data_IF_801791581301
#
_entry.id   IF_801791581301
#
_cell.length_a   1.000
_cell.length_b   1.000
_cell.length_c   1.000
_cell.angle_alpha   90.00
_cell.angle_beta   90.00
_cell.angle_gamma   90.00
#
_symmetry.space_group_name_H-M   'P 1'
#
loop_
_entity.id
_entity.type
_entity.pdbx_description
1 polymer ?
#
# COMPACT_ATOMS: atom_id res chain seq x y z
N UNK A 1 10.16 -10.01 15.08
CA UNK A 1 9.41 -9.93 14.70
C UNK A 1 8.27 -10.51 15.07
N UNK A 2 8.15 -11.94 15.82
CA UNK A 2 7.50 -12.76 16.25
C UNK A 2 6.95 -12.15 17.36
N UNK A 3 7.51 -11.46 17.95
CA UNK A 3 7.19 -10.70 19.27
C UNK A 3 5.91 -10.09 18.63
N UNK A 4 5.96 -9.24 17.69
CA UNK A 4 5.17 -8.14 16.98
C UNK A 4 4.28 -8.82 16.39
N UNK A 5 4.19 -9.73 15.75
CA UNK A 5 3.00 -10.61 15.29
C UNK A 5 1.81 -10.61 16.51
N UNK A 6 2.91 -11.28 17.73
CA UNK A 6 1.82 -12.00 18.93
C UNK A 6 1.60 -10.84 19.77
N UNK A 7 2.04 -10.28 19.73
CA UNK A 7 1.24 -8.69 20.06
C UNK A 7 0.28 -8.16 19.39
N UNK A 8 0.55 -8.03 18.21
CA UNK A 8 -0.78 -7.93 17.11
C UNK A 8 -2.35 -9.05 17.14
N UNK A 9 -1.79 -10.21 17.02
CA UNK A 9 -2.58 -11.12 17.18
C UNK A 9 -3.76 -11.10 18.82
N UNK A 10 -2.73 -10.81 19.99
CA UNK A 10 -3.48 -10.99 20.86
C UNK A 10 -4.47 -9.44 21.67
N UNK A 11 -4.18 -8.82 20.44
CA UNK A 11 -4.96 -7.20 20.77
C UNK A 11 -6.02 -7.43 19.81
N UNK A 12 -7.16 -6.89 20.80
CA UNK A 12 -8.63 -7.37 20.50
C UNK A 12 -8.98 -6.20 19.17
N UNK A 13 -9.83 -6.38 18.14
CA UNK A 13 -10.36 -5.25 17.21
C UNK A 13 -11.29 -5.37 17.66
N UNK A 14 -11.45 -3.86 18.60
CA UNK A 14 -12.66 -3.29 18.99
C UNK A 14 -13.45 -3.07 18.78
N UNK A 15 -14.22 -3.70 17.54
CA UNK A 15 -15.27 -3.08 16.24
C UNK A 15 -14.64 -2.45 15.11
N UNK A 16 -13.23 -2.54 14.25
CA UNK A 16 -12.44 -2.09 13.77
C UNK A 16 -12.01 -3.32 13.39
N UNK A 17 -11.86 -2.64 11.96
CA UNK A 17 -10.76 -3.62 11.13
C UNK A 17 -9.26 -3.25 11.02
N UNK A 18 -8.17 -4.57 11.29
CA UNK A 18 -6.71 -3.83 11.40
C UNK A 18 -6.44 -4.79 10.08
N UNK A 19 -5.74 -3.44 9.27
CA UNK A 19 -4.95 -3.65 8.28
C UNK A 19 -3.30 -3.63 8.47
N UNK A 20 -2.56 -5.06 7.60
CA UNK A 20 -1.50 -5.52 8.25
C UNK A 20 -0.95 -5.49 6.42
N UNK A 21 -0.42 -4.26 5.84
CA UNK A 21 0.34 -4.64 4.24
C UNK A 21 1.26 -5.01 4.31
N UNK A 22 1.81 -5.87 3.32
CA UNK A 22 3.02 -6.45 3.14
C UNK A 22 3.93 -7.41 4.21
N UNK A 23 3.68 -7.01 5.35
CA UNK A 23 4.51 -7.41 6.74
C UNK A 23 3.96 -9.31 6.63
N UNK A 24 3.15 -9.86 6.01
CA UNK A 24 3.09 -11.25 6.51
C UNK A 24 3.95 -12.22 5.20
N UNK A 25 3.82 -11.95 4.13
CA UNK A 25 4.97 -12.88 3.10
C UNK A 25 5.93 -11.74 2.21
N UNK A 26 5.36 -10.45 2.03
CA UNK A 26 6.50 -9.87 1.10
C UNK A 26 7.90 -9.61 1.82
N UNK A 27 7.82 -8.63 3.18
CA UNK A 27 8.91 -8.08 3.80
C UNK A 27 9.87 -9.81 4.51
N UNK A 28 9.02 -10.56 5.40
CA UNK A 28 9.78 -11.58 6.22
C UNK A 28 10.61 -11.96 4.71
N UNK A 29 9.51 -12.71 3.92
CA UNK A 29 10.28 -13.43 2.78
C UNK A 29 11.36 -12.69 1.93
N UNK A 30 11.22 -11.61 1.41
CA UNK A 30 11.80 -10.18 0.86
C UNK A 30 13.63 -10.41 1.39
N UNK A 31 13.09 -10.05 2.69
CA UNK A 31 13.99 -9.03 3.61
C UNK A 31 14.99 -10.27 4.00
N UNK A 32 14.64 -11.71 4.43
CA UNK A 32 15.85 -12.85 4.81
C UNK A 32 16.01 -13.27 3.14
N UNK A 33 15.46 -13.17 1.92
CA UNK A 33 16.04 -13.54 0.93
C UNK A 33 17.03 -12.72 0.68
N UNK A 34 16.74 -11.44 0.54
CA UNK A 34 18.10 -10.42 0.54
C UNK A 34 18.91 -10.34 1.35
N UNK A 35 19.23 -11.25 2.70
CA UNK A 35 19.95 -11.15 3.81
C UNK A 35 20.39 -12.85 3.12
N UNK A 36 20.11 -13.12 2.06
CA UNK A 36 20.74 -14.59 1.36
C UNK A 36 20.50 -16.20 2.66
N UNK A 37 19.40 -15.74 3.07
CA UNK A 37 19.13 -17.17 4.05
C UNK A 37 18.59 -18.25 3.07
N UNK A 38 18.80 -19.21 3.79
CA UNK A 38 18.16 -20.59 2.92
C UNK A 38 16.55 -20.59 3.09
N UNK A 39 16.26 -21.34 1.69
CA UNK A 39 14.61 -21.36 1.54
C UNK A 39 14.10 -22.17 2.93
N UNK A 40 14.41 -22.79 3.40
CA UNK A 40 14.14 -23.39 4.73
C UNK A 40 13.92 -22.21 5.98
N UNK A 41 14.94 -21.72 5.98
CA UNK A 41 14.99 -20.80 7.40
C UNK A 41 13.52 -19.96 6.85
N UNK A 42 13.76 -19.29 5.65
CA UNK A 42 12.56 -18.41 5.56
C UNK A 42 10.91 -19.15 5.74
N UNK A 43 11.19 -20.28 5.08
CA UNK A 43 9.61 -21.19 5.34
C UNK A 43 9.59 -21.39 6.76
N UNK A 44 10.62 -21.61 7.77
CA UNK A 44 10.37 -21.63 9.01
C UNK A 44 9.63 -20.50 9.59
N UNK A 45 10.13 -19.35 9.44
CA UNK A 45 9.85 -17.84 10.16
C UNK A 45 8.14 -17.77 9.93
N UNK A 46 7.88 -17.95 8.20
CA UNK A 46 6.60 -18.00 8.06
C UNK A 46 5.51 -19.00 8.67
N UNK A 47 5.75 -20.11 8.76
CA UNK A 47 5.29 -20.89 9.44
C UNK A 47 4.78 -20.86 10.94
N UNK A 48 5.87 -19.93 11.65
CA UNK A 48 5.93 -19.32 12.90
C UNK A 48 4.84 -17.97 13.11
N UNK A 49 4.84 -16.94 12.06
CA UNK A 49 4.27 -16.22 11.94
C UNK A 49 2.60 -17.00 11.81
N UNK A 50 2.45 -17.50 10.75
CA UNK A 50 1.02 -18.53 10.43
C UNK A 50 0.76 -19.21 11.99
N UNK A 51 1.44 -19.91 12.55
CA UNK A 51 1.24 -20.29 13.51
C UNK A 51 0.17 -19.36 15.13
N UNK A 52 1.05 -17.75 14.73
CA UNK A 52 0.81 -17.39 15.45
C UNK A 52 -0.50 -16.84 15.54
N UNK A 53 -0.83 -16.48 14.09
CA UNK A 53 -2.42 -15.72 13.71
C UNK A 53 -3.29 -16.55 13.58
N UNK A 54 -3.14 -17.85 13.72
CA UNK A 54 -4.04 -19.05 13.12
C UNK A 54 -5.17 -18.99 14.31
N UNK A 55 -5.42 -18.58 15.24
CA UNK A 55 -5.85 -18.17 16.14
C UNK A 55 -6.69 -16.64 16.05
N UNK A 56 -6.56 -16.10 15.08
CA UNK A 56 -7.43 -14.56 14.99
C UNK A 56 -8.00 -14.97 14.20
N UNK A 57 -8.95 -13.81 14.17
CA UNK A 57 -10.24 -13.68 13.05
C UNK A 57 -9.31 -12.82 12.14
N UNK A 58 -8.94 -13.40 10.94
CA UNK A 58 -8.10 -12.40 10.26
C UNK A 58 -8.40 -13.70 8.84
N UNK A 59 -7.49 -12.86 7.61
CA UNK A 59 -7.55 -13.61 6.62
C UNK A 59 -6.48 -12.62 5.62
N UNK A 60 -5.46 -13.37 5.01
CA UNK A 60 -4.63 -12.85 3.80
C UNK A 60 -5.11 -13.06 2.54
N UNK A 61 -5.20 -11.83 2.28
CA UNK A 61 -5.29 -11.35 0.59
C UNK A 61 -3.98 -11.75 -0.41
N UNK A 62 -4.08 -12.24 -0.85
CA UNK A 62 -2.80 -12.30 -1.75
C UNK A 62 -2.53 -11.62 -3.11
N UNK A 63 -2.13 -10.37 -3.50
CA UNK A 63 -2.15 -10.02 -4.63
C UNK A 63 -1.39 -10.20 -5.79
N UNK A 64 -0.92 -10.70 -6.56
CA UNK A 64 0.17 -10.75 -7.37
C UNK A 64 0.19 -11.08 -9.01
N UNK A 65 0.93 -11.17 -9.76
CA UNK A 65 1.19 -11.16 -11.28
C UNK A 65 1.99 -11.65 -11.86
N UNK A 66 1.16 -12.84 -12.31
CA UNK A 66 2.32 -13.70 -12.91
C UNK A 66 3.42 -13.47 -13.75
N UNK A 67 3.49 -12.25 -14.81
CA UNK A 67 4.63 -11.97 -14.95
C UNK A 67 5.37 -10.61 -14.12
N UNK A 68 6.63 -11.50 -13.59
CA UNK A 68 7.10 -10.19 -12.50
C UNK A 68 8.09 -9.23 -13.32
N UNK A 69 8.08 -9.97 -14.72
CA UNK A 69 9.04 -8.56 -15.31
C UNK A 69 7.93 -7.43 -15.56
N UNK A 70 7.08 -7.97 -16.25
CA UNK A 70 5.80 -6.61 -16.51
C UNK A 70 5.77 -5.79 -15.27
N UNK A 71 5.15 -6.64 -14.28
CA UNK A 71 5.20 -5.65 -12.75
C UNK A 71 5.78 -4.77 -12.67
N UNK A 72 7.08 -5.40 -12.32
CA UNK A 72 8.03 -4.22 -11.68
C UNK A 72 8.37 -2.87 -13.06
N UNK A 73 8.62 -3.14 -14.19
CA UNK A 73 8.03 -1.86 -15.14
C UNK A 73 7.67 -1.33 -15.05
N UNK A 74 6.07 -1.89 -15.12
CA UNK A 74 4.85 -1.14 -14.93
C UNK A 74 4.78 -0.55 -13.37
N UNK A 75 5.27 -0.79 -12.73
CA UNK A 75 5.41 -0.09 -11.19
C UNK A 75 6.87 0.76 -11.48
N UNK A 76 7.69 0.84 -12.05
CA UNK A 76 8.56 1.68 -13.08
C UNK A 76 8.02 2.78 -13.80
N UNK A 77 7.04 2.77 -14.59
CA UNK A 77 6.61 3.55 -15.37
C UNK A 77 5.60 4.71 -14.18
N UNK A 78 5.04 3.97 -13.09
CA UNK A 78 4.61 4.83 -12.12
C UNK A 78 5.15 5.57 -11.36
N UNK A 79 6.91 4.74 -11.05
CA UNK A 79 7.65 5.67 -9.74
C UNK A 79 8.76 6.48 -10.21
N UNK A 80 9.08 6.00 -11.87
CA UNK A 80 9.87 6.57 -12.31
C UNK A 80 11.07 5.78 -12.49
N UNK A 81 12.22 5.86 -13.30
CA UNK A 81 13.59 5.13 -13.51
C UNK A 81 14.22 5.36 -12.71
N UNK A 82 14.44 6.81 -12.22
CA UNK A 82 15.20 6.57 -10.59
C UNK A 82 15.02 5.75 -9.51
N UNK A 83 13.47 5.38 -9.18
CA UNK A 83 13.02 4.38 -8.24
C UNK A 83 13.34 3.07 -8.84
N UNK A 84 13.67 2.50 -10.05
CA UNK A 84 14.19 1.65 -10.59
C UNK A 84 15.69 0.82 -10.22
N UNK A 85 16.82 2.31 -10.27
CA UNK A 85 17.74 2.42 -10.64
C UNK A 85 17.95 2.16 -8.61
N UNK A 86 17.50 2.98 -8.21
CA UNK A 86 17.78 2.52 -6.45
C UNK A 86 17.32 0.99 -5.98
N UNK A 87 16.54 0.57 -6.51
CA UNK A 87 16.42 -0.97 -6.15
C UNK A 87 16.93 -1.98 -6.76
N UNK A 88 17.71 -1.38 -8.21
CA UNK A 88 18.47 -2.78 -8.56
C UNK A 88 20.31 -2.68 -7.39
N UNK A 89 20.57 -1.16 -7.32
CA UNK A 89 21.43 -0.96 -6.46
C UNK A 89 21.17 -0.87 -4.98
N UNK A 90 20.31 -1.34 -4.15
CA UNK A 90 19.56 -1.93 -3.08
C UNK A 90 20.10 -2.98 -2.94
N UNK A 91 19.40 -4.12 -4.42
CA UNK A 91 19.63 -5.59 -4.39
C UNK A 91 21.38 -6.02 -4.33
N UNK A 92 21.81 -5.31 -5.39
CA UNK A 92 23.14 -5.54 -5.61
C UNK A 92 24.59 -4.81 -4.29
N UNK A 93 24.01 -4.20 -3.30
CA UNK A 93 24.78 -4.18 -2.13
C UNK A 93 23.93 -5.14 -0.90
N UNK A 94 22.77 -5.50 -1.14
CA UNK A 94 22.56 -6.66 -0.38
C UNK A 94 23.66 -8.24 0.22
N UNK A 95 23.30 -9.01 0.93
CA UNK A 95 24.41 -10.34 0.92
C UNK A 95 23.85 -11.22 -0.30
N UNK A 96 22.59 -11.24 -0.48
CA UNK A 96 22.55 -12.12 -1.63
C UNK A 96 22.88 -11.76 -2.85
N UNK A 97 22.56 -10.27 -3.26
CA UNK A 97 23.19 -9.26 -4.48
C UNK A 97 24.94 -9.60 -4.55
N UNK A 98 25.72 -9.86 -3.36
CA UNK A 98 26.95 -9.60 -3.59
C UNK A 98 27.38 -11.54 -3.52
N UNK A 99 26.72 -12.12 -3.09
CA UNK A 99 26.71 -13.86 -3.21
C UNK A 99 26.70 -14.27 -4.84
N UNK A 100 25.31 -13.63 -5.44
CA UNK A 100 25.20 -14.16 -6.45
C UNK A 100 25.62 -13.02 -7.78
N UNK A 101 26.64 -12.14 -7.68
CA UNK A 101 26.39 -10.96 -8.35
C UNK A 101 25.23 -10.25 -9.43
N UNK A 102 24.37 -10.42 -8.37
CA UNK A 102 23.10 -9.58 -9.46
C UNK A 102 23.40 -8.25 -9.22
N UNK A 103 23.09 -7.78 -10.27
CA UNK A 103 23.11 -6.15 -10.89
C UNK A 103 22.30 -6.14 -12.04
N UNK A 104 22.10 -4.80 -12.05
CA UNK A 104 20.81 -4.70 -13.07
C UNK A 104 19.52 -4.90 -12.84
N UNK A 105 18.28 -4.78 -13.76
CA UNK A 105 17.02 -5.32 -14.12
C UNK A 105 16.92 -6.79 -13.77
N UNK A 106 17.77 -7.09 -14.92
CA UNK A 106 17.26 -8.60 -15.18
C UNK A 106 17.72 -9.41 -13.53
N UNK A 107 18.36 -8.84 -12.81
CA UNK A 107 18.93 -9.52 -11.64
C UNK A 107 18.00 -8.94 -10.09
N UNK A 108 17.18 -7.98 -10.72
CA UNK A 108 16.04 -7.71 -10.07
C UNK A 108 14.83 -8.64 -10.12
N UNK A 109 14.60 -8.45 -11.29
CA UNK A 109 13.58 -9.32 -11.74
C UNK A 109 13.78 -10.94 -11.72
N UNK A 110 15.18 -11.44 -11.12
CA UNK A 110 15.26 -12.64 -10.97
C UNK A 110 15.18 -13.03 -9.39
N UNK A 111 15.39 -12.16 -9.08
CA UNK A 111 15.17 -11.79 -7.36
C UNK A 111 13.87 -12.11 -7.05
N UNK A 112 12.98 -11.28 -7.49
CA UNK A 112 11.74 -11.07 -7.26
C UNK A 112 10.78 -12.66 -7.96
N UNK A 113 10.63 -12.93 -8.76
CA UNK A 113 10.86 -14.44 -9.22
C UNK A 113 11.23 -15.22 -7.97
N UNK A 114 12.22 -15.45 -7.52
CA UNK A 114 12.55 -16.23 -6.47
C UNK A 114 11.60 -15.81 -5.29
N UNK A 115 11.61 -14.34 -4.68
CA UNK A 115 10.87 -14.57 -3.76
C UNK A 115 9.41 -14.70 -4.08
N UNK A 116 8.77 -15.14 -5.24
CA UNK A 116 7.38 -15.71 -5.55
C UNK A 116 7.26 -16.87 -5.35
N UNK A 117 8.02 -17.51 -6.10
CA UNK A 117 8.05 -19.08 -5.80
C UNK A 117 8.31 -19.46 -4.52
N UNK A 118 9.27 -19.09 -3.82
CA UNK A 118 8.80 -18.94 -2.20
C UNK A 118 7.71 -18.87 -1.76
N UNK A 119 6.75 -17.84 -1.76
CA UNK A 119 5.24 -17.37 -1.51
C UNK A 119 4.68 -18.35 -2.32
N UNK A 120 4.57 -18.81 -3.11
CA UNK A 120 3.62 -19.37 -4.28
C UNK A 120 3.71 -21.13 -3.28
N UNK A 121 4.74 -21.84 -3.42
CA UNK A 121 5.02 -22.52 -2.04
C UNK A 121 4.62 -22.64 -0.94
N UNK A 122 4.84 -21.37 -0.02
CA UNK A 122 4.23 -21.19 0.99
C UNK A 122 2.41 -21.35 0.99
N UNK A 123 2.30 -20.30 0.38
CA UNK A 123 0.93 -20.47 0.32
C UNK A 123 -0.18 -21.14 1.05
N UNK A 124 -0.10 -22.42 0.08
CA UNK A 124 -1.28 -23.59 0.14
C UNK A 124 -1.04 -24.42 1.50
N UNK A 125 0.37 -24.33 2.43
CA UNK A 125 0.27 -24.73 3.44
C UNK A 125 0.17 -23.73 4.69
N UNK A 126 -0.80 -22.82 4.36
CA UNK A 126 -0.83 -21.89 5.46
C UNK A 126 -2.44 -22.13 6.06
N UNK A 127 -2.27 -22.10 7.40
CA UNK A 127 -3.31 -22.97 8.54
C UNK A 127 -4.64 -21.28 8.20
N UNK A 128 -3.69 -20.07 8.18
CA UNK A 128 -4.83 -19.15 8.18
C UNK A 128 -5.52 -18.96 6.51
N UNK A 129 -7.16 -18.41 7.01
CA UNK A 129 -7.55 -18.16 5.92
C UNK A 129 -6.91 -17.51 4.58
N UNK A 130 -6.72 -17.87 3.76
CA UNK A 130 -6.41 -16.84 2.38
C UNK A 130 -6.80 -17.11 1.28
N UNK A 131 -6.46 -16.20 0.24
CA UNK A 131 -6.65 -15.96 -1.09
C UNK A 131 -5.76 -15.31 -2.11
N UNK A 132 -5.72 -15.98 -3.11
CA UNK A 132 -4.91 -15.37 -4.32
C UNK A 132 -5.57 -14.94 -5.31
N UNK A 133 -5.12 -13.29 -6.03
CA UNK A 133 -5.97 -12.94 -6.80
C UNK A 133 -4.77 -12.32 -7.64
N UNK A 134 -4.99 -12.82 -9.04
CA UNK A 134 -4.28 -12.24 -9.85
C UNK A 134 -4.80 -11.11 -10.54
N UNK A 135 -4.17 -9.96 -10.55
CA UNK A 135 -4.02 -8.32 -11.03
C UNK A 135 -3.67 -8.05 -11.91
N UNK A 136 -3.08 -9.51 -13.09
CA UNK A 136 -2.40 -8.50 -14.54
C UNK A 136 -3.37 -7.68 -15.55
N UNK A 137 -4.87 -7.84 -15.06
CA UNK A 137 -5.71 -7.09 -15.58
C UNK A 137 -5.99 -5.33 -15.37
N UNK A 138 -5.26 -5.34 -14.07
CA UNK A 138 -5.68 -4.55 -13.85
C UNK A 138 -6.89 -3.76 -13.58
N UNK A 139 -8.19 -4.93 -13.32
CA UNK A 139 -9.60 -4.97 -13.33
C UNK A 139 -9.65 -4.66 -11.69
N UNK A 140 -9.29 -3.41 -11.05
CA UNK A 140 -9.49 -2.93 -9.83
C UNK A 140 -10.83 -3.69 -9.42
N UNK A 141 -11.88 -3.02 -10.14
CA UNK A 141 -13.20 -2.96 -9.84
C UNK A 141 -14.23 -4.25 -9.80
N UNK A 142 -13.53 -5.62 -10.48
CA UNK A 142 -13.61 -6.84 -10.42
C UNK A 142 -12.94 -7.51 -8.95
N UNK A 143 -11.50 -7.09 -8.88
CA UNK A 143 -10.74 -7.60 -7.83
C UNK A 143 -11.49 -7.18 -6.46
N UNK A 144 -11.53 -5.58 -6.39
CA UNK A 144 -12.43 -5.67 -5.37
C UNK A 144 -13.61 -6.13 -4.91
N UNK A 145 -14.53 -6.82 -5.43
CA UNK A 145 -15.21 -7.30 -5.57
C UNK A 145 -15.19 -8.62 -4.68
N UNK A 146 -14.08 -9.23 -5.89
CA UNK A 146 -13.81 -10.82 -5.49
C UNK A 146 -13.37 -10.77 -3.58
N UNK A 147 -12.61 -9.65 -3.75
CA UNK A 147 -12.15 -9.70 -2.26
C UNK A 147 -12.88 -9.37 -1.12
N UNK A 148 -13.69 -8.22 -1.41
CA UNK A 148 -15.20 -8.25 -0.22
C UNK A 148 -15.64 -9.19 0.08
N UNK A 149 -16.16 -10.22 -1.34
CA UNK A 149 -17.20 -11.41 -1.34
C UNK A 149 -16.17 -12.21 -0.31
N UNK A 150 -14.67 -12.41 -0.66
CA UNK A 150 -13.80 -13.67 0.21
C UNK A 150 -13.81 -12.91 1.72
N UNK A 151 -13.94 -11.64 1.63
CA UNK A 151 -13.73 -11.55 3.37
C UNK A 151 -14.49 -11.24 3.88
N UNK A 152 -15.79 -11.19 2.99
CA UNK A 152 -17.38 -11.29 3.52
C UNK A 152 -18.02 -9.77 4.33
N UNK A 153 -17.42 -8.74 3.60
CA UNK A 153 -17.27 -7.71 3.52
C UNK A 153 -18.32 -7.04 2.66
N UNK A 154 -18.92 -5.90 3.20
CA UNK A 154 -20.11 -5.45 2.37
C UNK A 154 -19.26 -4.21 1.39
N UNK A 155 -18.95 -4.37 -0.17
CA UNK A 155 -18.04 -3.19 -0.82
C UNK A 155 -18.79 -2.31 -0.46
N UNK A 156 -17.78 -0.78 -0.41
CA UNK A 156 -18.42 0.63 -0.21
C UNK A 156 -18.12 1.00 -2.02
N UNK A 157 -19.26 1.47 -2.74
CA UNK A 157 -18.74 2.03 -3.99
C UNK A 157 -18.59 3.77 -3.45
N UNK A 158 -17.59 4.15 -3.76
CA UNK A 158 -17.04 5.54 -3.44
C UNK A 158 -18.49 6.47 -4.13
N UNK A 159 -19.38 7.22 -4.29
CA UNK A 159 -20.10 8.03 -4.72
C UNK A 159 -19.76 9.08 -5.78
N UNK A 160 -19.85 9.04 -6.78
CA UNK A 160 -19.37 10.06 -7.94
C UNK A 160 -19.79 10.99 -7.74
N UNK A 161 -18.64 12.10 -7.32
CA UNK A 161 -18.51 13.47 -7.47
C UNK A 161 -19.35 14.14 -9.12
N UNK A 162 -20.14 14.85 -8.56
CA UNK A 162 -20.40 15.91 -10.05
C UNK A 162 -19.54 16.63 -9.83
N UNK A 163 -19.44 17.68 -11.31
CA UNK A 163 -18.51 18.45 -11.45
C UNK A 163 -17.81 19.59 -10.65
N UNK A 164 -19.36 19.77 -10.21
CA UNK A 164 -19.26 21.53 -9.05
C UNK A 164 -18.20 20.27 -7.88
N UNK A 165 -18.95 19.39 -7.18
CA UNK A 165 -18.31 18.68 -6.22
C UNK A 165 -16.69 18.55 -5.84
N UNK A 166 -16.43 18.40 -7.63
CA UNK A 166 -14.89 18.10 -8.10
C UNK A 166 -14.15 19.54 -7.80
N UNK A 167 -14.75 20.65 -8.15
CA UNK A 167 -13.99 21.88 -8.37
C UNK A 167 -14.13 22.56 -7.13
N UNK A 168 -15.27 22.59 -6.00
CA UNK A 168 -15.23 22.89 -4.60
C UNK A 168 -14.22 21.76 -4.30
N UNK A 169 -13.12 21.25 -4.23
CA UNK A 169 -11.90 20.58 -3.77
C UNK A 169 -10.88 21.00 -4.38
N UNK A 170 -10.37 21.65 -6.17
CA UNK A 170 -9.44 21.77 -6.47
C UNK A 170 -8.86 23.13 -5.92
N UNK A 171 -8.01 23.27 -6.05
CA UNK A 171 -6.99 24.00 -5.74
C UNK A 171 -5.83 23.86 -4.97
N UNK A 172 -5.13 25.08 -4.75
CA UNK A 172 -3.50 25.37 -4.24
C UNK A 172 -4.00 25.67 -2.91
N UNK A 173 -2.95 24.70 -2.31
CA UNK A 173 -3.09 24.73 -0.51
C UNK A 173 -1.55 24.94 0.48
N UNK A 174 -1.43 25.23 1.28
CA UNK A 174 -0.25 25.61 1.89
C UNK A 174 0.29 25.08 3.15
N UNK A 175 0.51 24.24 3.47
CA UNK A 175 0.83 23.88 4.92
C UNK A 175 0.79 25.02 5.94
N UNK A 176 -0.12 24.71 7.05
CA UNK A 176 -0.29 25.38 7.86
C UNK A 176 0.89 26.04 9.00
N UNK A 177 2.20 24.73 8.96
CA UNK A 177 3.06 25.12 9.83
C UNK A 177 4.44 25.53 9.08
N UNK A 178 4.63 24.90 8.20
CA UNK A 178 6.16 24.92 7.35
C UNK A 178 5.56 25.51 5.79
N UNK A 179 4.53 25.86 5.62
CA UNK A 179 4.01 26.22 4.29
C UNK A 179 4.42 25.18 3.17
N UNK A 180 4.63 24.38 2.99
CA UNK A 180 4.93 23.47 2.18
C UNK A 180 3.53 22.92 1.06
N UNK A 181 3.87 23.21 -0.24
CA UNK A 181 2.50 23.15 -0.96
C UNK A 181 1.99 21.90 -1.14
N UNK A 182 0.69 22.47 -1.46
CA UNK A 182 0.18 20.97 -2.16
C UNK A 182 -1.26 21.55 -2.89
N UNK A 183 -1.44 20.61 -4.03
CA UNK A 183 -2.60 20.45 -4.91
C UNK A 183 -3.55 19.83 -4.85
N UNK A 184 -4.66 19.90 -5.13
CA UNK A 184 -5.67 19.55 -5.19
C UNK A 184 -6.06 19.59 -6.15
N UNK A 185 -6.37 18.74 -7.66
CA UNK A 185 -6.15 18.96 -9.13
C UNK A 185 -7.71 17.36 -9.42
N UNK A 186 -8.06 17.89 -10.57
CA UNK A 186 -9.20 17.02 -11.10
C UNK A 186 -8.86 17.05 -12.36
N UNK A 187 -9.31 15.74 -12.95
CA UNK A 187 -9.65 15.46 -14.43
C UNK A 187 -11.01 15.21 -14.93
N UNK A 188 -11.90 16.14 -14.01
CA UNK A 188 -13.09 15.99 -14.46
C UNK A 188 -14.23 14.47 -13.82
N UNK A 189 -13.13 13.62 -13.25
CA UNK A 189 -14.37 12.31 -13.01
C UNK A 189 -13.56 12.03 -11.34
N UNK A 190 -12.52 12.34 -11.46
CA UNK A 190 -11.85 12.17 -10.01
C UNK A 190 -10.90 13.20 -9.57
N UNK A 191 -10.63 13.27 -8.21
CA UNK A 191 -9.75 14.39 -7.68
C UNK A 191 -8.20 13.31 -7.55
N UNK A 192 -7.30 14.50 -7.26
CA UNK A 192 -6.02 13.75 -7.33
C UNK A 192 -5.40 14.93 -6.01
N UNK A 193 -4.66 14.20 -5.00
CA UNK A 193 -3.77 15.18 -3.94
C UNK A 193 -2.01 14.93 -4.54
N UNK A 194 -1.66 16.09 -4.44
CA UNK A 194 0.06 16.07 -5.16
C UNK A 194 1.05 17.15 -3.83
N UNK A 195 1.54 16.31 -3.06
CA UNK A 195 2.02 16.92 -1.81
C UNK A 195 3.48 16.81 -2.64
N UNK A 196 4.75 17.50 -1.78
CA UNK A 196 6.11 17.68 -2.22
C UNK A 196 6.92 16.40 -2.02
N UNK A 197 7.42 16.16 -3.19
CA UNK A 197 8.13 15.05 -3.49
C UNK A 197 7.29 13.55 -3.58
N UNK A 198 5.98 13.70 -4.18
CA UNK A 198 5.14 12.81 -3.66
C UNK A 198 4.84 12.32 -5.71
N UNK A 199 4.22 11.34 -6.25
CA UNK A 199 3.49 11.06 -6.77
C UNK A 199 2.15 11.28 -6.89
N UNK A 200 1.26 11.86 -7.92
CA UNK A 200 0.37 12.40 -7.99
C UNK A 200 -0.90 11.36 -7.59
N UNK A 201 -1.47 11.31 -6.16
CA UNK A 201 -2.60 10.60 -5.62
C UNK A 201 -4.00 10.49 -5.92
N UNK A 202 -4.86 9.88 -6.48
CA UNK A 202 -6.09 9.40 -6.80
C UNK A 202 -6.32 9.83 -5.23
N UNK A 203 -7.77 10.62 -5.18
CA UNK A 203 -8.37 10.45 -3.91
C UNK A 203 -9.58 9.81 -4.02
N UNK A 204 -10.11 9.15 -2.87
CA UNK A 204 -10.78 7.99 -2.85
C UNK A 204 -11.83 9.07 -1.92
N UNK A 205 -13.03 9.28 -2.36
CA UNK A 205 -14.29 9.61 -1.46
C UNK A 205 -14.55 8.39 -0.50
N UNK A 206 -14.55 8.86 0.90
CA UNK A 206 -15.28 7.83 2.16
C UNK A 206 -16.43 8.71 2.51
N UNK A 207 -16.82 9.57 2.43
CA UNK A 207 -17.87 10.56 2.82
C UNK A 207 -18.09 12.06 2.52
N UNK A 208 -18.40 12.59 2.58
CA UNK A 208 -19.18 13.94 2.49
C UNK A 208 -17.72 15.16 3.13
N UNK A 209 -17.17 15.69 2.26
CA UNK A 209 -15.95 16.28 2.37
C UNK A 209 -14.43 15.42 3.05
N UNK A 210 -14.98 13.84 3.21
CA UNK A 210 -14.01 12.36 3.79
C UNK A 210 -12.97 11.90 2.45
N UNK A 211 -11.85 11.93 2.35
CA UNK A 211 -11.40 11.07 1.68
C UNK A 211 -10.16 10.31 1.99
N UNK A 212 -9.57 9.42 0.91
CA UNK A 212 -8.58 9.02 1.71
C UNK A 212 -7.66 8.85 -0.04
N UNK A 213 -6.34 9.25 0.36
CA UNK A 213 -5.05 8.93 -1.07
C UNK A 213 -5.14 7.43 -0.81
N UNK A 214 -5.29 7.53 -2.52
CA UNK A 214 -5.06 6.01 -2.57
C UNK A 214 -3.86 4.94 -2.98
N UNK A 215 -3.61 4.11 -1.84
CA UNK A 215 -2.37 3.87 -1.67
C UNK A 215 -1.20 4.63 -0.54
N UNK A 216 -1.79 5.17 0.17
CA UNK A 216 -1.36 5.70 1.52
C UNK A 216 -2.71 5.27 2.28
N UNK A 217 -2.58 5.11 3.92
CA UNK A 217 -2.92 4.83 5.65
C UNK A 217 -3.69 6.19 6.03
N UNK A 218 -4.40 7.20 4.79
CA UNK A 218 -4.46 8.42 5.31
C UNK A 218 -5.53 9.19 5.54
N UNK A 219 -6.10 9.58 6.16
CA UNK A 219 -7.81 10.42 6.25
C UNK A 219 -7.00 11.76 5.74
N UNK A 220 -8.17 12.26 4.63
CA UNK A 220 -8.24 13.67 4.31
C UNK A 220 -9.19 14.19 5.01
N UNK A 221 -9.57 15.18 5.28
CA UNK A 221 -10.78 16.11 6.05
C UNK A 221 -10.89 17.41 5.24
N UNK A 222 -12.00 17.92 4.73
CA UNK A 222 -11.86 19.09 3.56
C UNK A 222 -12.75 20.31 4.65
N UNK A 223 -12.35 21.27 5.03
CA UNK A 223 -13.48 22.40 5.57
C UNK A 223 -13.74 23.69 4.35
N UNK A 224 -14.70 23.92 4.87
CA UNK A 224 -15.48 24.74 3.82
C UNK A 224 -15.61 26.60 3.99
N UNK A 225 -15.32 27.12 3.17
CA UNK A 225 -15.40 28.60 3.56
C UNK A 225 -16.52 29.14 2.93
N UNK A 226 -16.71 30.46 3.34
CA UNK A 226 -18.15 31.27 2.28
C UNK A 226 -17.96 30.91 0.82
N UNK A 227 -19.14 30.46 0.46
CA UNK A 227 -19.26 30.20 -1.52
C UNK A 227 -19.08 28.84 -1.39
N UNK A 228 -19.33 27.76 -0.05
CA UNK A 228 -18.87 26.45 -0.63
C UNK A 228 -17.62 25.46 -0.90
N UNK A 229 -16.61 26.83 -1.43
CA UNK A 229 -15.14 26.34 -1.78
C UNK A 229 -13.97 25.76 -0.39
N UNK A 230 -13.49 24.39 -0.64
CA UNK A 230 -12.85 23.96 0.03
C UNK A 230 -11.68 24.97 0.94
N UNK A 231 -11.56 25.52 2.46
CA UNK A 231 -10.84 26.55 2.41
C UNK A 231 -9.73 26.14 2.99
N UNK A 232 -9.72 24.74 3.48
CA UNK A 232 -8.74 23.95 4.16
C UNK A 232 -9.04 22.55 4.15
N UNK A 233 -7.73 21.73 4.11
CA UNK A 233 -7.87 20.54 4.80
C UNK A 233 -6.86 19.94 5.39
N UNK A 234 -7.49 18.81 6.02
CA UNK A 234 -6.60 18.45 7.50
C UNK A 234 -5.96 16.99 7.27
N UNK A 235 -5.15 16.43 7.48
CA UNK A 235 -4.20 14.93 7.29
C UNK A 235 -4.75 14.41 9.02
N UNK A 236 -5.01 13.07 8.83
CA UNK A 236 -4.55 11.61 10.04
C UNK A 236 -4.37 10.59 9.24
N UNK A 237 -3.09 10.66 10.02
CA UNK A 237 -2.76 8.55 9.41
C UNK A 237 -3.34 8.20 10.69
N UNK A 238 -3.39 6.42 9.93
CA UNK A 238 -3.88 5.48 10.43
C UNK A 238 -2.66 4.48 10.96
N UNK A 239 -1.29 5.24 10.61
CA UNK A 239 -0.57 4.31 11.01
C UNK A 239 0.03 4.41 12.42
N UNK A 240 0.33 3.29 13.49
CA UNK A 240 0.99 3.64 14.26
C UNK A 240 2.31 4.21 14.04
N UNK A 241 3.17 5.44 15.06
CA UNK A 241 3.73 5.90 15.22
C UNK A 241 4.28 7.12 14.10
N UNK A 242 2.80 7.86 13.41
CA UNK A 242 2.71 9.37 12.51
C UNK A 242 3.86 9.98 12.95
N UNK A 243 4.58 10.20 12.42
CA UNK A 243 5.84 11.78 12.92
C UNK A 243 5.63 13.01 12.06
N UNK A 244 4.43 13.02 11.23
CA UNK A 244 4.00 13.81 10.07
C UNK A 244 3.76 15.41 11.00
N UNK A 245 5.08 16.34 10.43
CA UNK A 245 5.16 17.59 11.53
C UNK A 245 3.70 18.14 11.08
N UNK A 246 3.16 18.04 9.61
CA UNK A 246 2.49 19.12 8.78
C UNK A 246 0.73 18.19 8.84
N UNK A 247 -0.06 18.72 9.31
CA UNK A 247 -1.43 17.97 9.76
C UNK A 247 -2.42 18.70 9.12
N UNK A 248 -2.45 19.79 8.52
CA UNK A 248 -3.21 20.95 7.80
C UNK A 248 -2.63 21.63 7.00
N UNK A 249 -3.52 21.95 5.84
CA UNK A 249 -3.06 23.08 4.63
C UNK A 249 -4.44 23.77 4.03
N UNK A 250 -4.20 25.50 4.23
CA UNK A 250 -4.79 26.23 4.16
C UNK A 250 -4.83 26.63 3.02
N UNK A 251 -6.27 26.86 1.62
CA UNK A 251 -6.01 27.29 0.41
C UNK A 251 -5.49 28.59 0.40
N UNK A 252 -4.90 28.84 -0.82
CA UNK A 252 -3.88 29.68 -1.22
C UNK A 252 -4.78 30.76 -2.46
#
# INVERSE_FOLDING_TARGET
MLDGWAAFARRPARGAIRVIEGSFLQLPVGVMLAMNQPAARIRALVRNIDAIVAGADGALVYLHTPDVRKALLGTGDIRGMRWLEEMTGALARSPYGRAHRARGLDALIRFYARQRDLIDALLPRLSTRHAAFDVTRADWDRTDRRVSEFLGIRRSVAPRLTRDELLRHAGTYRGARRRQPAAITTDGVRLYLQLPATSVLPLVRVSDGRFCPMGLPIDIAFTYGRGGRASRFTYASRMAGDVLDERSWVRG
#
